data_IF_958408245731
#
_entry.id   IF_958408245731
#
_cell.length_a   1.000
_cell.length_b   1.000
_cell.length_c   1.000
_cell.angle_alpha   90.00
_cell.angle_beta   90.00
_cell.angle_gamma   90.00
#
_symmetry.space_group_name_H-M   'P 1'
#
loop_
_entity.id
_entity.type
_entity.pdbx_description
1 polymer ?
#
# COMPACT_ATOMS: atom_id res chain seq x y z
N UNK A 1 35.34 29.16 -13.98
CA UNK A 1 34.37 29.37 -13.67
C UNK A 1 33.71 28.70 -11.94
N UNK A 2 33.86 29.83 -10.97
CA UNK A 2 33.40 29.87 -9.72
C UNK A 2 33.26 28.60 -8.58
N UNK A 3 34.31 28.77 -7.65
CA UNK A 3 34.61 27.76 -6.36
C UNK A 3 32.93 28.22 -5.62
N UNK A 4 32.47 27.15 -4.53
CA UNK A 4 31.95 27.57 -3.61
C UNK A 4 32.41 26.32 -2.57
N UNK A 5 33.31 26.97 -1.62
CA UNK A 5 33.72 26.55 -0.41
C UNK A 5 32.89 26.52 0.97
N UNK A 6 32.62 25.63 1.47
CA UNK A 6 32.80 25.68 3.07
C UNK A 6 32.12 25.92 3.60
N UNK A 7 31.31 25.08 4.80
CA UNK A 7 31.03 25.22 6.33
C UNK A 7 30.32 26.15 6.99
N UNK A 8 29.44 25.87 8.03
CA UNK A 8 29.12 26.05 9.15
C UNK A 8 27.99 26.60 9.89
N UNK A 9 27.49 26.57 10.27
CA UNK A 9 26.77 26.94 11.39
C UNK A 9 25.77 26.15 12.49
N UNK A 10 26.20 25.65 13.31
CA UNK A 10 25.39 25.11 14.66
C UNK A 10 24.17 26.30 14.85
N UNK A 11 22.87 25.67 15.58
CA UNK A 11 21.74 26.39 16.57
C UNK A 11 21.20 25.19 17.13
N UNK A 12 21.30 25.05 18.14
CA UNK A 12 20.87 24.19 19.31
C UNK A 12 19.83 25.10 19.89
N UNK A 13 18.71 24.85 19.84
CA UNK A 13 17.38 25.18 20.67
C UNK A 13 16.80 24.33 21.69
N UNK A 14 16.91 23.83 22.59
CA UNK A 14 16.44 22.71 23.48
C UNK A 14 15.03 23.81 23.85
N UNK A 15 13.73 23.88 23.60
CA UNK A 15 12.80 23.86 24.42
C UNK A 15 11.84 22.76 24.85
N UNK A 16 12.10 22.33 26.39
CA UNK A 16 11.65 21.64 27.26
C UNK A 16 10.21 22.48 27.57
N UNK A 17 8.99 21.95 27.06
CA UNK A 17 7.50 22.60 27.28
C UNK A 17 7.26 20.91 28.54
N UNK A 18 7.65 21.38 30.07
CA UNK A 18 7.28 20.65 30.76
C UNK A 18 5.69 20.96 31.10
N UNK A 19 4.37 20.61 30.97
CA UNK A 19 2.93 20.02 31.31
C UNK A 19 3.09 19.67 32.22
N UNK A 20 2.80 20.08 33.44
CA UNK A 20 2.24 20.06 34.83
C UNK A 20 1.08 19.00 34.64
N UNK A 21 0.85 17.90 35.61
CA UNK A 21 -0.37 17.10 36.12
C UNK A 21 -1.31 18.34 36.43
N UNK A 22 -2.62 17.66 35.93
CA UNK A 22 -4.10 17.59 36.51
C UNK A 22 -4.53 16.47 36.69
N UNK A 23 -4.23 15.71 38.00
CA UNK A 23 -5.33 15.04 38.46
C UNK A 23 -6.49 15.71 38.99
N UNK A 24 -7.06 15.55 37.96
CA UNK A 24 -8.85 15.51 38.92
C UNK A 24 -9.53 14.53 39.16
N UNK A 25 -9.39 13.99 40.66
CA UNK A 25 -9.73 13.05 41.09
C UNK A 25 -11.57 13.51 41.06
N UNK A 26 -12.32 12.73 39.81
CA UNK A 26 -13.91 12.95 40.11
C UNK A 26 -14.01 11.73 40.25
N UNK A 27 -14.92 11.64 41.71
CA UNK A 27 -15.30 10.00 42.66
C UNK A 27 -16.69 10.10 42.15
N UNK A 28 -16.70 8.90 41.06
CA UNK A 28 -17.64 7.90 40.74
C UNK A 28 -18.31 7.04 41.60
N UNK A 29 -19.56 6.66 42.11
CA UNK A 29 -20.34 6.00 43.06
C UNK A 29 -19.96 4.66 42.82
N UNK A 30 -19.13 3.69 43.86
CA UNK A 30 -19.16 2.66 44.21
C UNK A 30 -20.30 2.05 44.07
N UNK A 31 -20.48 0.79 43.06
CA UNK A 31 -21.25 -0.14 42.81
C UNK A 31 -20.32 -1.31 43.19
N UNK A 32 -21.22 -1.98 44.24
CA UNK A 32 -21.01 -3.28 44.89
C UNK A 32 -20.79 -4.13 44.13
N UNK A 33 -20.18 -5.15 43.55
CA UNK A 33 -19.70 -6.33 43.25
C UNK A 33 -20.71 -7.15 43.62
N UNK A 34 -21.62 -7.98 43.12
CA UNK A 34 -22.19 -9.27 43.68
C UNK A 34 -21.36 -10.34 43.56
N UNK A 35 -20.96 -11.10 44.72
CA UNK A 35 -19.88 -12.10 45.14
C UNK A 35 -20.49 -13.20 44.05
N UNK A 36 -19.78 -13.77 42.45
CA UNK A 36 -19.94 -13.91 41.69
C UNK A 36 -18.76 -14.77 41.71
N UNK A 37 -18.64 -16.34 42.59
CA UNK A 37 -17.48 -17.21 42.24
C UNK A 37 -16.92 -17.32 41.29
N UNK A 38 -15.37 -16.85 41.59
CA UNK A 38 -14.32 -17.38 40.62
C UNK A 38 -14.36 -18.53 39.63
N UNK A 39 -15.19 -18.73 38.99
CA UNK A 39 -14.46 -20.23 37.84
C UNK A 39 -13.35 -19.57 37.52
N UNK A 40 -12.50 -20.64 38.14
CA UNK A 40 -11.15 -20.36 37.48
C UNK A 40 -10.91 -20.91 35.89
N UNK A 41 -10.87 -19.46 35.24
CA UNK A 41 -10.98 -20.01 33.80
C UNK A 41 -9.35 -20.36 33.57
N UNK A 42 -9.16 -21.71 32.92
CA UNK A 42 -8.11 -22.45 32.66
C UNK A 42 -7.08 -21.27 31.77
N UNK A 43 -5.90 -20.99 31.42
CA UNK A 43 -5.46 -20.32 30.16
C UNK A 43 -6.21 -21.42 29.18
N UNK A 44 -6.91 -20.74 27.85
CA UNK A 44 -7.09 -21.14 26.68
C UNK A 44 -5.76 -21.46 26.12
N UNK A 45 -5.01 -22.09 26.23
CA UNK A 45 -3.86 -21.90 25.53
C UNK A 45 -3.95 -22.03 23.75
N UNK A 46 -3.64 -20.50 23.41
CA UNK A 46 -3.86 -20.42 22.16
C UNK A 46 -2.60 -21.59 21.35
N UNK A 47 -3.81 -22.73 20.79
CA UNK A 47 -3.20 -23.55 20.02
C UNK A 47 -1.87 -23.26 19.15
N UNK A 48 -0.56 -23.03 19.56
CA UNK A 48 0.27 -22.61 18.61
C UNK A 48 0.66 -23.33 17.28
N UNK A 49 -0.34 -23.20 15.86
CA UNK A 49 -0.35 -23.72 14.88
C UNK A 49 0.90 -23.03 14.61
N UNK A 50 2.13 -23.76 15.29
CA UNK A 50 3.13 -23.33 14.45
C UNK A 50 3.34 -24.62 12.87
N UNK A 51 2.84 -22.99 12.00
CA UNK A 51 2.85 -23.50 10.59
C UNK A 51 3.95 -23.15 10.18
N UNK A 52 4.88 -24.55 9.94
CA UNK A 52 6.34 -24.80 9.69
C UNK A 52 6.51 -23.79 8.42
N UNK A 53 7.04 -22.49 8.54
CA UNK A 53 7.21 -21.31 7.35
C UNK A 53 7.51 -22.36 6.26
N UNK A 54 6.80 -21.97 5.37
CA UNK A 54 7.15 -22.01 3.95
C UNK A 54 8.37 -21.51 3.83
N UNK A 55 9.03 -21.46 3.18
CA UNK A 55 10.32 -20.34 2.11
C UNK A 55 9.34 -19.57 1.58
N UNK A 56 8.93 -18.29 1.70
CA UNK A 56 8.92 -17.29 0.95
C UNK A 56 9.52 -16.67 -0.14
N UNK A 57 9.47 -16.72 -1.18
CA UNK A 57 10.12 -15.92 -2.43
C UNK A 57 9.67 -14.54 -2.33
N UNK A 58 10.59 -13.50 -1.83
CA UNK A 58 10.23 -12.38 -1.67
C UNK A 58 11.61 -11.67 -2.71
N UNK A 59 11.04 -9.88 -3.33
CA UNK A 59 11.56 -9.41 -4.51
C UNK A 59 11.06 -7.99 -3.55
N UNK A 60 12.32 -7.83 -2.89
CA UNK A 60 12.71 -6.13 -1.80
C UNK A 60 13.13 -5.66 -2.99
N UNK A 61 12.33 -4.67 -2.80
CA UNK A 61 12.51 -3.04 -3.66
C UNK A 61 13.20 -2.03 -1.70
N UNK A 62 13.82 -1.41 -2.47
CA UNK A 62 15.17 -0.45 -1.26
C UNK A 62 14.69 1.25 -2.50
N UNK A 63 14.66 2.13 -1.50
CA UNK A 63 14.51 3.33 -1.37
C UNK A 63 14.73 3.99 -2.57
N UNK A 64 16.64 3.37 -2.91
CA UNK A 64 17.27 3.89 -3.94
C UNK A 64 16.96 3.01 -4.82
N UNK A 65 15.60 2.34 -5.57
CA UNK A 65 14.94 1.93 -6.41
C UNK A 65 16.37 0.94 -6.79
N UNK A 66 17.03 0.46 -5.88
CA UNK A 66 17.78 -0.93 -6.10
C UNK A 66 16.47 -2.21 -5.47
N UNK A 67 17.00 -3.72 -6.07
CA UNK A 67 15.81 -4.42 -5.77
C UNK A 67 16.85 -5.75 -5.54
N UNK A 68 16.22 -6.39 -4.26
CA UNK A 68 17.22 -8.01 -3.72
C UNK A 68 16.27 -8.66 -3.59
N UNK A 69 16.70 -10.16 -4.20
CA UNK A 69 15.96 -11.24 -4.27
C UNK A 69 16.13 -12.41 -3.24
N UNK A 70 15.25 -12.97 -3.04
CA UNK A 70 15.81 -14.10 -2.07
C UNK A 70 14.63 -14.52 -1.10
N UNK A 71 14.53 -15.42 -0.27
CA UNK A 71 13.41 -15.50 0.69
C UNK A 71 13.60 -15.20 1.99
N UNK A 72 12.61 -14.76 2.51
CA UNK A 72 12.14 -14.21 3.55
C UNK A 72 12.12 -15.28 4.84
N UNK A 73 13.32 -15.05 6.06
CA UNK A 73 13.38 -16.13 6.77
C UNK A 73 12.70 -15.93 8.70
N UNK A 74 12.84 -14.50 8.64
CA UNK A 74 12.66 -13.87 10.03
C UNK A 74 10.92 -14.04 10.26
N UNK A 75 10.10 -14.24 9.49
CA UNK A 75 8.46 -13.54 9.54
C UNK A 75 7.68 -14.21 9.01
N UNK A 76 6.62 -14.56 9.22
CA UNK A 76 5.70 -15.30 8.59
C UNK A 76 4.29 -14.32 8.59
N UNK A 77 4.44 -13.52 9.12
CA UNK A 77 2.87 -12.80 9.51
C UNK A 77 3.69 -11.34 9.49
N UNK A 78 2.72 -10.22 8.93
CA UNK A 78 3.50 -8.92 9.01
C UNK A 78 1.97 -8.45 10.32
N UNK A 79 2.57 -7.55 11.14
CA UNK A 79 1.74 -6.80 11.94
C UNK A 79 1.44 -5.52 11.60
N UNK A 80 0.38 -4.99 11.75
CA UNK A 80 -0.19 -3.94 11.23
C UNK A 80 -1.47 -3.21 11.97
N UNK A 81 -0.92 -1.50 12.27
CA UNK A 81 -2.34 -0.99 12.74
C UNK A 81 -2.96 -0.45 11.91
N UNK A 82 -4.64 -0.53 12.00
CA UNK A 82 -5.20 -0.24 10.88
C UNK A 82 -6.35 0.84 11.64
N UNK A 83 -7.23 1.86 10.71
CA UNK A 83 -8.31 2.41 11.37
C UNK A 83 -9.01 1.33 12.44
N UNK A 84 -9.39 0.37 12.05
CA UNK A 84 -10.37 -1.23 12.61
C UNK A 84 -9.52 -1.48 14.00
N UNK A 85 -8.36 -1.57 14.40
CA UNK A 85 -7.25 -2.13 15.26
C UNK A 85 -5.87 -2.49 14.52
N UNK A 86 -5.52 -3.70 15.42
CA UNK A 86 -4.36 -4.36 15.20
C UNK A 86 -4.56 -5.79 14.19
N UNK A 87 -3.88 -5.66 13.17
CA UNK A 87 -3.98 -6.80 11.83
C UNK A 87 -3.33 -8.08 11.77
N UNK A 88 -3.26 -9.07 11.83
CA UNK A 88 -1.73 -10.14 11.58
C UNK A 88 -2.47 -10.29 10.47
N UNK A 89 -1.60 -10.24 9.19
CA UNK A 89 -1.63 -10.43 7.92
C UNK A 89 -0.93 -11.70 7.32
N UNK A 90 -1.38 -12.87 7.31
CA UNK A 90 -0.04 -14.01 6.95
C UNK A 90 0.52 -13.54 5.50
N UNK A 91 1.86 -13.30 5.49
CA UNK A 91 2.43 -13.51 4.25
C UNK A 91 2.29 -14.26 3.05
N UNK A 92 1.83 -15.58 3.30
CA UNK A 92 1.50 -16.57 2.19
C UNK A 92 -0.02 -15.77 1.47
N UNK A 93 -0.91 -14.75 1.91
CA UNK A 93 -1.80 -14.36 1.21
C UNK A 93 -1.59 -12.82 0.60
N UNK A 94 -0.46 -12.43 0.89
CA UNK A 94 0.21 -11.15 0.39
C UNK A 94 1.06 -11.06 -1.13
N UNK A 95 -0.08 -10.13 -1.99
CA UNK A 95 0.91 -9.91 -3.18
C UNK A 95 2.10 -9.26 -3.19
N UNK A 96 1.56 -8.01 -2.40
CA UNK A 96 2.74 -7.20 -2.65
C UNK A 96 2.75 -6.38 -1.23
N UNK A 97 3.74 -5.71 -0.33
CA UNK A 97 3.56 -4.38 0.85
C UNK A 97 4.27 -3.10 0.10
N UNK A 98 3.52 -2.44 0.25
CA UNK A 98 4.17 -0.73 -0.36
C UNK A 98 4.20 -0.20 1.29
N UNK A 99 5.83 -0.07 1.55
CA UNK A 99 5.88 0.67 2.48
C UNK A 99 5.49 2.60 2.50
N UNK A 100 5.16 3.02 3.94
CA UNK A 100 5.27 4.36 4.25
C UNK A 100 6.22 5.29 3.73
N UNK A 101 6.32 6.36 2.47
CA UNK A 101 7.32 6.92 2.08
C UNK A 101 7.25 8.39 2.46
N UNK A 102 7.96 8.92 1.92
CA UNK A 102 7.39 10.92 1.86
C UNK A 102 6.28 11.50 1.20
N UNK A 103 6.12 10.84 0.61
CA UNK A 103 5.11 11.20 -1.11
C UNK A 103 3.91 10.40 0.22
N UNK A 104 4.06 9.11 0.94
CA UNK A 104 2.80 8.39 1.21
C UNK A 104 2.59 8.13 2.39
N UNK A 105 2.08 8.39 3.11
CA UNK A 105 1.75 8.23 4.51
C UNK A 105 1.62 6.86 5.48
N UNK A 106 0.79 6.11 4.44
CA UNK A 106 0.29 4.65 4.85
C UNK A 106 1.06 3.80 4.32
N UNK A 107 1.43 2.50 4.71
CA UNK A 107 1.49 1.40 4.56
C UNK A 107 0.03 1.12 3.68
N UNK A 108 0.37 0.29 2.60
CA UNK A 108 -0.38 -0.53 1.56
C UNK A 108 -0.01 -1.97 1.22
N UNK A 109 -1.30 -2.90 1.53
CA UNK A 109 -0.80 -4.03 1.61
C UNK A 109 -1.84 -4.65 0.59
N UNK A 110 -1.25 -5.37 -0.90
CA UNK A 110 -2.17 -5.93 -1.50
C UNK A 110 -2.56 -6.89 -1.33
N UNK A 111 -3.05 -7.79 -1.13
CA UNK A 111 -3.46 -9.60 -0.79
C UNK A 111 -3.72 -9.96 -2.08
N UNK A 112 -3.58 -11.58 -2.38
CA UNK A 112 -3.87 -12.05 -3.74
C UNK A 112 -4.93 -12.24 -4.19
N UNK A 113 -6.11 -12.28 -3.47
CA UNK A 113 -8.06 -11.96 -3.97
C UNK A 113 -7.51 -10.70 -4.78
N UNK A 114 -6.32 -9.28 -4.34
CA UNK A 114 -6.65 -8.32 -5.26
C UNK A 114 -7.24 -7.13 -4.35
N UNK A 115 -7.60 -7.17 -3.21
CA UNK A 115 -7.92 -6.59 -2.01
C UNK A 115 -6.27 -6.00 -1.45
N UNK A 116 -6.71 -4.72 -1.01
CA UNK A 116 -5.81 -3.63 -0.32
C UNK A 116 -6.78 -3.35 1.19
N UNK A 117 -5.78 -3.69 2.04
CA UNK A 117 -5.52 -2.61 3.27
C UNK A 117 -4.73 -1.68 3.34
N UNK A 118 -4.92 -0.71 4.38
CA UNK A 118 -3.88 0.49 4.59
C UNK A 118 -3.81 0.34 6.18
N UNK A 119 -2.10 1.01 6.83
CA UNK A 119 -2.03 0.91 8.12
C UNK A 119 -0.53 1.27 8.49
N UNK A 120 -0.14 1.37 9.66
CA UNK A 120 0.87 1.75 9.71
C UNK A 120 1.99 0.36 10.19
N UNK A 121 2.67 0.28 9.63
CA UNK A 121 3.68 -0.92 10.32
C UNK A 121 4.61 -0.92 10.66
N UNK A 122 5.13 -1.84 11.71
CA UNK A 122 6.64 -1.35 12.43
C UNK A 122 7.67 -2.16 12.67
N UNK A 123 7.75 -2.66 10.98
CA UNK A 123 8.76 -3.15 10.30
C UNK A 123 10.66 -2.48 11.09
N UNK A 124 11.04 -3.33 11.86
CA UNK A 124 12.35 -2.91 12.17
C UNK A 124 13.55 -3.25 11.15
N UNK A 125 13.57 -4.22 11.29
CA UNK A 125 14.62 -5.44 10.22
C UNK A 125 13.95 -6.32 9.34
N UNK A 126 14.51 -6.54 8.31
CA UNK A 126 13.67 -7.89 7.41
C UNK A 126 15.28 -8.44 6.96
N UNK A 127 15.20 -10.29 7.05
CA UNK A 127 16.17 -10.63 6.88
C UNK A 127 15.62 -11.58 5.86
N UNK A 128 16.59 -11.61 4.67
CA UNK A 128 16.36 -12.42 3.53
C UNK A 128 17.44 -13.26 3.14
N UNK A 129 17.21 -14.28 2.88
CA UNK A 129 18.39 -15.34 2.31
C UNK A 129 18.36 -15.01 0.96
N UNK A 130 19.72 -14.74 0.69
CA UNK A 130 19.90 -14.21 -1.28
C UNK A 130 20.77 -15.39 -1.69
N UNK A 131 21.29 -15.46 -3.15
CA UNK A 131 22.37 -16.39 -3.82
C UNK A 131 23.70 -16.33 -2.96
N UNK A 132 23.79 -15.19 -2.47
CA UNK A 132 25.58 -14.98 -2.29
C UNK A 132 24.95 -14.46 -0.46
N UNK A 133 24.19 -15.09 -0.08
CA UNK A 133 24.34 -15.20 1.92
C UNK A 133 23.35 -14.37 2.12
N UNK A 134 22.86 -14.14 3.69
CA UNK A 134 22.34 -13.32 3.96
C UNK A 134 22.39 -11.86 3.88
N UNK A 135 21.10 -11.18 3.93
CA UNK A 135 20.73 -10.19 4.07
C UNK A 135 20.30 -9.13 4.97
N UNK A 136 20.50 -8.44 5.79
CA UNK A 136 19.70 -8.06 6.73
C UNK A 136 19.31 -6.58 6.56
N UNK A 137 18.11 -6.29 6.19
CA UNK A 137 17.54 -4.73 5.42
C UNK A 137 16.91 -4.32 6.75
N UNK A 138 17.85 -2.80 6.70
CA UNK A 138 16.75 -1.78 8.06
C UNK A 138 15.44 -1.77 7.28
N UNK A 139 14.16 -1.81 8.09
CA UNK A 139 13.00 -1.45 7.67
C UNK A 139 12.54 0.26 6.94
N UNK A 140 12.90 0.83 7.54
CA UNK A 140 13.14 2.60 6.69
C UNK A 140 13.66 2.65 5.85
N UNK A 141 14.86 1.55 5.38
CA UNK A 141 15.40 1.20 3.34
C UNK A 141 14.80 0.61 2.69
N UNK A 142 13.51 0.51 3.29
CA UNK A 142 12.13 -0.74 2.05
C UNK A 142 11.44 0.53 1.40
N UNK A 143 11.29 0.22 0.06
CA UNK A 143 10.25 0.70 -0.18
C UNK A 143 9.39 -0.11 -0.79
N UNK A 144 9.61 -1.11 -0.91
CA UNK A 144 8.09 -2.43 -0.93
C UNK A 144 8.67 -3.61 -0.91
N UNK A 145 8.01 -4.77 -1.16
CA UNK A 145 8.60 -6.40 -0.98
C UNK A 145 7.29 -6.64 -1.94
N UNK A 146 7.25 -7.39 -2.65
CA UNK A 146 6.44 -8.42 -3.70
C UNK A 146 6.90 -10.00 -3.39
N UNK A 147 6.06 -10.32 -3.30
CA UNK A 147 6.15 -12.37 -3.38
C UNK A 147 5.06 -12.60 -4.36
N UNK A 148 5.31 -11.66 -5.33
CA UNK A 148 4.35 -12.19 -6.93
C UNK A 148 5.04 -11.56 -7.89
N UNK A 149 6.23 -12.42 -8.54
CA UNK A 149 6.89 -12.27 -9.83
C UNK A 149 6.71 -11.49 -10.94
N UNK A 150 6.87 -10.84 -11.68
CA UNK A 150 6.15 -9.73 -12.49
C UNK A 150 5.01 -9.18 -12.66
N UNK A 151 4.70 -8.41 -11.41
CA UNK A 151 3.79 -7.79 -10.72
C UNK A 151 5.09 -5.98 -10.39
N UNK A 152 3.79 -5.20 -10.57
CA UNK A 152 4.49 -3.91 -10.85
C UNK A 152 3.52 -3.32 -9.93
N UNK A 153 3.86 -1.74 -9.25
CA UNK A 153 3.38 -0.84 -8.38
C UNK A 153 2.74 0.21 -9.45
N UNK A 154 1.56 0.24 -9.69
CA UNK A 154 0.79 1.49 -10.01
C UNK A 154 -0.04 2.26 -9.32
N UNK A 155 0.21 3.69 -9.22
CA UNK A 155 -0.84 4.78 -8.83
C UNK A 155 -1.69 4.37 -9.79
N UNK A 156 -3.00 4.79 -8.72
CA UNK A 156 -4.41 4.89 -9.40
C UNK A 156 -4.84 6.25 -8.55
N UNK A 157 -5.03 7.27 -9.25
CA UNK A 157 -5.56 8.28 -9.33
C UNK A 157 -7.29 8.15 -8.24
N UNK A 158 -7.62 8.80 -7.28
CA UNK A 158 -8.73 8.47 -6.78
C UNK A 158 -9.01 9.46 -5.87
N UNK A 159 -10.58 9.67 -5.41
CA UNK A 159 -11.01 10.42 -5.13
C UNK A 159 -10.65 10.77 -3.11
N UNK A 160 -10.35 10.04 -3.01
CA UNK A 160 -9.73 10.11 -1.46
C UNK A 160 -7.74 9.99 -1.99
N UNK A 161 -6.95 10.67 -3.42
CA UNK A 161 -6.18 10.85 -3.47
C UNK A 161 -5.57 9.26 -3.65
N UNK A 162 -4.38 9.33 -4.51
CA UNK A 162 -3.20 8.00 -4.84
C UNK A 162 -3.46 6.75 -3.80
N UNK A 163 -3.72 6.08 -4.73
CA UNK A 163 -4.32 4.07 -4.73
C UNK A 163 -3.30 3.76 -5.16
N UNK A 164 -2.68 3.12 -4.51
CA UNK A 164 -1.74 1.91 -4.89
C UNK A 164 -2.35 0.54 -5.29
N UNK A 165 -2.01 -0.16 -6.80
CA UNK A 165 -2.59 -1.30 -7.15
C UNK A 165 -1.07 -2.50 -7.64
N UNK A 166 -0.95 -3.33 -7.42
CA UNK A 166 -0.33 -4.18 -8.21
C UNK A 166 -0.80 -4.60 -10.30
N UNK A 167 -0.12 -4.55 -10.76
CA UNK A 167 -0.43 -5.05 -12.37
C UNK A 167 0.33 -5.86 -12.74
N UNK A 168 0.36 -6.73 -13.68
CA UNK A 168 1.37 -7.55 -14.96
C UNK A 168 2.10 -6.51 -16.02
N UNK A 169 3.45 -6.82 -15.50
CA UNK A 169 4.38 -5.97 -16.59
C UNK A 169 4.18 -6.52 -17.84
N UNK A 170 3.66 -7.58 -17.70
CA UNK A 170 3.73 -8.31 -19.67
C UNK A 170 1.92 -7.48 -20.37
N UNK A 171 1.14 -7.31 -19.54
CA UNK A 171 -0.02 -6.59 -20.17
C UNK A 171 0.36 -5.55 -20.72
N UNK A 172 1.13 -5.13 -20.23
CA UNK A 172 1.46 -3.09 -20.61
C UNK A 172 1.98 -2.87 -21.94
N UNK A 173 2.66 -3.70 -22.39
CA UNK A 173 3.94 -4.00 -23.71
C UNK A 173 2.71 -4.40 -24.85
N UNK A 174 1.64 -5.10 -24.46
CA UNK A 174 1.27 -5.62 -25.54
C UNK A 174 -0.05 -5.22 -26.47
N UNK A 175 0.26 -4.27 -26.34
CA UNK A 175 -0.90 -2.97 -27.88
C UNK A 175 0.44 -2.41 -28.91
N UNK A 176 0.10 -2.99 -30.12
CA UNK A 176 0.40 -2.28 -31.21
C UNK A 176 -0.36 -1.03 -31.39
N UNK A 177 0.34 0.13 -31.43
CA UNK A 177 -0.36 1.35 -32.13
C UNK A 177 -1.80 1.26 -33.36
N UNK A 178 -2.96 1.49 -33.39
CA UNK A 178 -4.08 1.10 -33.97
C UNK A 178 -3.11 2.11 -35.50
N UNK A 179 -2.62 0.97 -36.16
CA UNK A 179 -2.17 0.86 -37.81
C UNK A 179 -3.40 1.70 -38.38
N UNK A 180 -3.54 3.41 -38.60
CA UNK A 180 -4.45 3.82 -39.37
C UNK A 180 -3.58 3.77 -41.32
N UNK A 181 -3.88 2.48 -41.54
CA UNK A 181 -3.77 2.11 -42.99
C UNK A 181 -5.45 1.98 -43.93
N UNK A 182 -5.99 3.02 -44.46
CA UNK A 182 -7.22 2.54 -44.88
C UNK A 182 -6.46 1.93 -46.30
N UNK A 183 -7.56 0.29 -46.35
CA UNK A 183 -7.45 -0.19 -47.64
C UNK A 183 -7.85 0.37 -48.59
N UNK A 184 -7.61 0.65 -50.04
CA UNK A 184 -7.94 1.12 -51.08
C UNK A 184 -8.32 0.01 -51.46
N UNK A 185 -10.12 -0.07 -51.67
CA UNK A 185 -10.66 -0.96 -52.57
C UNK A 185 -11.38 -0.28 -53.52
N UNK A 186 -11.34 -0.38 -55.17
CA UNK A 186 -11.63 -0.17 -56.23
C UNK A 186 -12.82 -0.28 -56.14
N UNK A 187 -14.14 0.33 -56.27
CA UNK A 187 -15.33 0.36 -57.32
C UNK A 187 -16.37 -0.68 -57.36
N UNK A 188 -17.30 -0.90 -57.09
CA UNK A 188 -18.58 -0.92 -57.52
C UNK A 188 -19.73 -0.56 -56.59
N UNK A 189 -20.34 0.93 -57.64
CA UNK A 189 -21.43 1.43 -57.42
C UNK A 189 -23.31 0.44 -57.40
N UNK A 190 -23.87 0.57 -56.68
CA UNK A 190 -25.41 0.52 -57.68
C UNK A 190 -26.13 1.67 -56.63
N UNK A 191 -26.87 2.44 -57.71
CA UNK A 191 -27.49 3.87 -57.15
C UNK A 191 -28.96 2.92 -56.44
N UNK A 192 -29.37 3.67 -55.33
CA UNK A 192 -30.51 2.94 -54.66
C UNK A 192 -30.95 4.00 -53.32
N UNK A 193 -32.29 5.19 -53.91
CA UNK A 193 -32.99 5.41 -53.27
C UNK A 193 -32.29 6.29 -51.81
N UNK A 194 -33.21 7.88 -52.07
CA UNK A 194 -33.33 8.82 -51.01
C UNK A 194 -34.07 8.56 -49.90
N UNK A 195 -34.07 8.63 -48.24
CA UNK A 195 -34.70 9.43 -47.95
C UNK A 195 -33.78 9.91 -46.54
N UNK A 196 -34.76 10.72 -45.74
CA UNK A 196 -34.22 11.92 -45.53
C UNK A 196 -33.99 12.10 -43.65
N UNK A 197 -33.34 13.09 -43.47
CA UNK A 197 -32.71 13.48 -42.12
C UNK A 197 -32.98 13.27 -40.39
N UNK A 198 -32.49 13.90 -39.54
CA UNK A 198 -33.08 14.12 -38.27
C UNK A 198 -33.05 13.36 -37.40
N UNK A 199 -32.01 13.23 -36.06
CA UNK A 199 -32.07 14.22 -35.01
C UNK A 199 -30.79 14.33 -34.29
N UNK A 200 -30.34 15.25 -33.99
CA UNK A 200 -29.98 15.96 -33.63
C UNK A 200 -29.82 16.03 -31.78
N UNK A 201 -29.21 14.97 -31.08
CA UNK A 201 -29.57 14.97 -29.84
C UNK A 201 -28.44 16.47 -29.24
N UNK A 202 -29.12 17.35 -28.39
CA UNK A 202 -28.21 18.21 -27.42
C UNK A 202 -27.55 18.07 -26.12
N UNK A 203 -25.83 18.75 -26.25
CA UNK A 203 -25.41 18.96 -25.61
C UNK A 203 -26.23 19.57 -24.03
N UNK A 204 -26.03 18.70 -23.14
CA UNK A 204 -26.57 19.02 -21.63
C UNK A 204 -25.31 19.41 -20.73
N UNK A 205 -24.98 21.50 -20.89
CA UNK A 205 -23.71 21.61 -20.52
C UNK A 205 -25.06 22.94 -19.26
N UNK A 206 -23.92 22.18 -17.80
CA UNK A 206 -24.31 23.31 -16.76
C UNK A 206 -23.61 23.06 -15.99
N UNK A 207 -23.48 24.36 -15.76
CA UNK A 207 -22.37 25.44 -15.07
C UNK A 207 -23.54 26.09 -13.51
N UNK A 208 -22.71 25.75 -12.66
CA UNK A 208 -22.91 26.65 -11.75
C UNK A 208 -23.96 25.93 -10.19
N UNK A 209 -23.68 26.29 -8.72
CA UNK A 209 -23.14 27.59 -7.82
C UNK A 209 -22.34 26.76 -6.47
N UNK A 210 -21.42 28.19 -6.01
CA UNK A 210 -20.83 27.70 -4.92
C UNK A 210 -22.18 28.77 -3.86
N UNK A 211 -22.25 27.86 -2.57
CA UNK A 211 -22.96 28.27 -1.50
C UNK A 211 -22.00 28.87 -0.15
N UNK A 212 -21.67 30.00 0.15
CA UNK A 212 -21.67 30.38 1.55
C UNK A 212 -20.88 29.55 2.40
#
# INVERSE_FOLDING_TARGET
MKRSCFHLLMAAALAVVSVSAHAQDEELPKASPAKAEPTKAAPVQDAGVSSKARPLSVTVGLVNDSKIEGTLTDTTQLQMQTSFGTASIPLSEVAGIRFASANDATTTVVMLNGDSITGATDVKLITVETEWGTASINGPSIASLMFVPGLSWNPSDGLNGKRWNLSDVQKKDALPPPSTNPPNTPSTRPSGAQRPAAVSSPSFNQPFFPNR
#
